data_IF_046783388802
#
_entry.id   IF_046783388802
#
_cell.length_a   1.000
_cell.length_b   1.000
_cell.length_c   1.000
_cell.angle_alpha   90.00
_cell.angle_beta   90.00
_cell.angle_gamma   90.00
#
_symmetry.space_group_name_H-M   'P 1'
#
loop_
_entity.id
_entity.type
_entity.pdbx_description
1 polymer ?
#
# COMPACT_ATOMS: atom_id res chain seq x y z
N UNK A 1 28.48 7.24 -0.30
CA UNK A 1 28.08 5.43 -0.35
C UNK A 1 26.79 5.45 -1.37
N UNK A 2 27.51 4.72 -2.38
CA UNK A 2 25.86 4.75 -3.43
C UNK A 2 25.90 2.94 -2.74
N UNK A 3 24.74 2.25 -3.13
CA UNK A 3 24.66 0.99 -3.10
C UNK A 3 23.72 0.46 -4.25
N UNK A 4 23.61 -0.92 -4.34
CA UNK A 4 22.98 -1.49 -4.98
C UNK A 4 21.75 -1.25 -4.61
N UNK A 5 20.14 -1.11 -6.20
CA UNK A 5 18.96 -0.84 -5.98
C UNK A 5 18.75 0.61 -5.02
N UNK A 6 19.41 1.90 -4.37
CA UNK A 6 19.48 2.91 -3.74
C UNK A 6 18.80 3.72 -5.24
N UNK A 7 18.83 3.34 -6.56
CA UNK A 7 18.43 4.52 -7.32
C UNK A 7 16.70 3.99 -7.83
N UNK A 8 16.29 2.74 -7.16
CA UNK A 8 14.88 2.27 -7.54
C UNK A 8 14.23 2.67 -6.09
N UNK A 9 15.17 2.54 -5.34
CA UNK A 9 14.29 3.19 -3.99
C UNK A 9 13.91 4.63 -3.45
N UNK A 10 14.62 5.48 -4.25
CA UNK A 10 14.34 6.64 -4.69
C UNK A 10 13.30 6.86 -5.41
N UNK A 11 13.34 6.13 -6.97
CA UNK A 11 12.34 6.34 -7.86
C UNK A 11 10.82 6.10 -7.20
N UNK A 12 10.65 5.18 -6.12
CA UNK A 12 9.87 3.98 -5.92
C UNK A 12 8.97 4.90 -4.65
N UNK A 13 9.72 6.20 -4.87
CA UNK A 13 8.84 7.38 -3.47
C UNK A 13 7.93 7.92 -4.13
N UNK A 14 8.01 8.39 -5.66
CA UNK A 14 7.52 9.37 -6.32
C UNK A 14 6.36 8.53 -6.41
N UNK A 15 4.59 9.30 -6.54
CA UNK A 15 3.67 8.70 -6.89
C UNK A 15 3.18 8.75 -7.83
N UNK A 16 3.74 9.82 -8.50
CA UNK A 16 3.02 10.33 -10.32
C UNK A 16 4.78 10.81 -11.10
N UNK A 17 4.14 10.54 -12.53
CA UNK A 17 5.51 10.95 -12.89
C UNK A 17 5.95 12.20 -13.35
N UNK A 18 4.66 13.22 -13.13
CA UNK A 18 4.61 14.29 -13.20
C UNK A 18 5.24 15.33 -11.60
N UNK A 19 4.97 14.35 -11.14
CA UNK A 19 6.15 14.86 -9.40
C UNK A 19 7.34 14.32 -9.26
N UNK A 20 8.13 13.66 -10.15
CA UNK A 20 9.45 13.02 -10.58
C UNK A 20 10.30 14.28 -11.18
N UNK A 21 11.15 15.26 -10.61
CA UNK A 21 12.61 15.64 -11.10
C UNK A 21 13.87 15.24 -10.76
N UNK A 22 14.47 14.77 -11.73
CA UNK A 22 15.79 14.01 -12.01
C UNK A 22 16.82 15.43 -12.30
N UNK A 23 17.88 15.35 -11.22
CA UNK A 23 19.21 16.60 -11.40
C UNK A 23 20.48 15.12 -11.50
N UNK A 24 21.20 15.72 -12.44
CA UNK A 24 22.84 15.08 -12.34
C UNK A 24 22.18 13.50 -12.11
N UNK A 25 21.61 12.87 -13.22
CA UNK A 25 20.87 11.78 -13.73
C UNK A 25 22.41 10.74 -13.97
N UNK A 26 23.03 9.57 -12.93
CA UNK A 26 23.98 8.72 -13.70
C UNK A 26 23.56 7.88 -13.80
N UNK A 27 23.67 7.48 -14.63
CA UNK A 27 22.62 6.00 -15.43
C UNK A 27 23.20 4.76 -15.16
N UNK A 28 24.69 4.85 -14.99
CA UNK A 28 25.98 3.83 -14.38
C UNK A 28 25.65 3.09 -12.75
N UNK A 29 24.81 4.11 -12.31
CA UNK A 29 24.70 3.85 -11.09
C UNK A 29 22.77 3.41 -10.94
N UNK A 30 22.51 3.27 -12.06
CA UNK A 30 21.25 2.35 -11.20
C UNK A 30 21.76 0.36 -11.89
N UNK A 31 21.65 -0.25 -10.60
CA UNK A 31 22.15 -1.21 -10.75
C UNK A 31 21.24 -2.48 -9.50
N UNK A 32 21.49 -3.62 -9.76
CA UNK A 32 20.82 -4.72 -8.96
C UNK A 32 21.88 -5.32 -8.26
N UNK A 33 22.10 -5.78 -7.02
CA UNK A 33 22.75 -6.77 -7.10
C UNK A 33 22.71 -7.83 -7.65
N UNK A 34 23.74 -8.19 -8.45
CA UNK A 34 24.02 -9.81 -9.17
C UNK A 34 23.39 -11.13 -8.32
N UNK A 35 23.18 -11.25 -7.30
CA UNK A 35 22.67 -12.29 -6.31
C UNK A 35 21.28 -12.05 -6.50
N UNK A 36 21.18 -10.86 -6.69
CA UNK A 36 19.06 -10.93 -6.52
C UNK A 36 18.22 -11.78 -7.44
N UNK A 37 18.96 -11.86 -8.31
CA UNK A 37 17.72 -13.62 -9.10
C UNK A 37 17.71 -14.62 -8.65
N UNK A 38 19.00 -14.92 -7.77
CA UNK A 38 19.45 -16.45 -7.23
C UNK A 38 18.30 -16.55 -5.86
N UNK A 39 18.19 -15.16 -5.22
CA UNK A 39 17.44 -14.66 -4.18
C UNK A 39 15.74 -15.08 -4.23
N UNK A 40 15.37 -13.95 -5.37
CA UNK A 40 13.82 -14.13 -6.32
C UNK A 40 13.49 -15.49 -6.21
N UNK A 41 14.43 -16.54 -6.93
CA UNK A 41 14.01 -17.97 -7.38
C UNK A 41 14.14 -18.94 -5.96
N UNK A 42 14.16 -18.37 -5.01
CA UNK A 42 13.85 -19.18 -3.68
C UNK A 42 12.70 -18.29 -2.96
N UNK A 43 12.18 -17.49 -2.97
CA UNK A 43 11.28 -16.35 -2.33
C UNK A 43 9.79 -17.68 -2.81
N UNK A 44 9.44 -17.88 -1.57
CA UNK A 44 7.79 -18.80 -1.50
C UNK A 44 7.00 -17.59 -2.09
N UNK A 45 6.69 -18.05 -3.59
CA UNK A 45 5.43 -17.23 -3.65
C UNK A 45 3.96 -17.07 -3.02
N UNK A 46 3.22 -16.32 -2.88
CA UNK A 46 2.16 -15.99 -1.79
C UNK A 46 1.23 -16.66 -2.72
N UNK A 47 0.55 -17.92 -2.34
CA UNK A 47 -0.49 -18.28 -2.66
C UNK A 47 -2.07 -17.20 -2.32
N UNK A 48 -2.47 -16.91 -3.40
CA UNK A 48 -3.83 -16.09 -2.50
C UNK A 48 -4.73 -16.74 -2.09
N UNK A 49 -4.68 -16.64 -0.65
CA UNK A 49 -5.78 -17.03 -0.03
C UNK A 49 -7.36 -16.90 -0.47
N UNK A 50 -8.15 -17.85 -0.44
CA UNK A 50 -9.53 -17.82 -0.98
C UNK A 50 -9.93 -16.19 0.14
N UNK A 51 -10.49 -15.54 -0.50
CA UNK A 51 -11.25 -14.58 0.76
C UNK A 51 -12.72 -15.05 1.42
N UNK A 52 -12.13 -15.17 2.64
CA UNK A 52 -13.25 -15.79 3.85
C UNK A 52 -14.61 -15.28 3.49
N UNK A 53 -14.92 -14.33 2.40
CA UNK A 53 -16.27 -13.08 2.16
C UNK A 53 -17.25 -14.37 1.35
N UNK A 54 -18.35 -14.80 2.28
CA UNK A 54 -18.92 -15.41 1.70
C UNK A 54 -20.35 -14.80 0.53
N UNK A 55 -20.66 -15.12 -0.41
CA UNK A 55 -21.56 -14.53 -1.44
C UNK A 55 -23.51 -14.52 -1.19
N UNK A 56 -23.07 -15.45 0.02
CA UNK A 56 -24.81 -15.89 0.26
C UNK A 56 -24.95 -14.76 2.12
N UNK A 57 -26.57 -14.46 1.24
CA UNK A 57 -27.10 -13.49 2.48
C UNK A 57 -27.13 -14.10 3.77
N UNK A 58 -26.84 -15.46 3.64
CA UNK A 58 -27.08 -15.75 5.20
C UNK A 58 -25.69 -15.64 5.91
N UNK A 59 -24.66 -14.97 5.56
CA UNK A 59 -23.78 -14.48 6.00
C UNK A 59 -23.30 -12.74 6.03
N UNK A 60 -22.92 -12.58 7.26
CA UNK A 60 -22.55 -11.00 7.27
C UNK A 60 -21.05 -10.74 7.45
N UNK A 61 -20.26 -10.24 6.29
CA UNK A 61 -19.38 -10.22 6.03
C UNK A 61 -19.01 -8.98 6.48
N UNK A 62 -18.02 -8.89 7.71
CA UNK A 62 -17.52 -7.58 8.19
C UNK A 62 -15.53 -7.75 8.25
N UNK A 63 -15.81 -6.43 7.58
CA UNK A 63 -13.99 -5.70 7.51
C UNK A 63 -13.58 -4.72 8.51
N UNK A 64 -12.71 -5.36 9.14
CA UNK A 64 -11.93 -4.69 9.90
C UNK A 64 -10.50 -4.34 9.20
N UNK A 65 -10.66 -3.29 9.18
CA UNK A 65 -9.22 -2.28 8.41
C UNK A 65 -8.70 -1.05 9.72
N UNK A 66 -7.70 -0.93 9.84
CA UNK A 66 -6.56 0.07 10.33
C UNK A 66 -6.08 0.92 8.83
N UNK A 67 -6.40 2.25 8.98
CA UNK A 67 -6.27 3.08 8.00
C UNK A 67 -4.99 3.98 8.89
N UNK A 68 -4.55 4.93 7.74
CA UNK A 68 -3.84 6.00 8.15
C UNK A 68 -4.12 7.54 7.34
N UNK A 69 -4.81 8.27 7.59
CA UNK A 69 -4.90 9.13 6.16
C UNK A 69 -6.18 8.64 5.65
N UNK A 70 -7.80 8.48 6.69
CA UNK A 70 -8.70 7.88 5.80
C UNK A 70 -8.97 8.91 4.81
N UNK A 71 -8.61 10.33 5.11
CA UNK A 71 -9.01 11.56 3.98
C UNK A 71 -8.56 11.33 3.13
N UNK A 72 -7.45 10.76 2.61
CA UNK A 72 -6.67 11.43 1.35
C UNK A 72 -6.61 10.15 0.71
N UNK A 73 -6.86 8.63 1.76
CA UNK A 73 -6.77 7.12 0.97
C UNK A 73 -8.34 6.63 1.26
N UNK A 74 -9.65 7.53 1.44
CA UNK A 74 -10.74 7.19 1.08
C UNK A 74 -11.15 6.24 -0.05
N UNK A 75 -10.46 7.18 -1.13
CA UNK A 75 -11.02 6.64 -3.13
C UNK A 75 -10.33 5.34 -3.17
N UNK A 76 -9.11 4.90 -2.44
CA UNK A 76 -8.34 3.67 -2.51
C UNK A 76 -9.43 2.46 -1.93
N UNK A 77 -9.43 3.28 -0.56
CA UNK A 77 -10.60 2.16 0.34
C UNK A 77 -11.94 1.81 -0.63
N UNK A 78 -12.44 2.84 -1.22
CA UNK A 78 -13.79 2.82 -1.60
C UNK A 78 -13.58 1.59 -2.65
N UNK A 79 -12.56 1.77 -3.62
CA UNK A 79 -12.33 1.03 -5.03
C UNK A 79 -11.63 -0.15 -4.52
N UNK A 80 -11.19 -1.03 -2.99
CA UNK A 80 -10.69 -1.46 -2.86
C UNK A 80 -11.48 -2.96 -2.84
N UNK A 81 -11.32 -4.18 -3.73
CA UNK A 81 -12.17 -5.28 -3.57
C UNK A 81 -12.95 -5.71 -2.44
N UNK A 82 -12.21 -5.58 -1.09
CA UNK A 82 -12.60 -6.09 -0.03
C UNK A 82 -13.44 -5.20 0.67
N UNK A 83 -13.32 -4.12 0.03
CA UNK A 83 -14.62 -3.42 0.63
C UNK A 83 -15.94 -3.03 0.15
N UNK A 84 -15.56 -4.08 -1.21
CA UNK A 84 -17.05 -3.91 -2.13
C UNK A 84 -17.66 -4.79 -1.34
N UNK A 85 -17.02 -6.34 -1.08
CA UNK A 85 -17.49 -7.61 -0.64
C UNK A 85 -18.05 -7.34 0.90
N UNK A 86 -17.60 -6.29 1.87
CA UNK A 86 -18.03 -6.16 2.93
C UNK A 86 -19.44 -5.87 3.28
N UNK A 87 -20.36 -6.29 4.28
CA UNK A 87 -21.58 -6.10 4.78
C UNK A 87 -21.27 -4.63 5.71
N UNK A 88 -20.40 -4.84 6.34
CA UNK A 88 -19.90 -3.50 7.48
C UNK A 88 -18.50 -3.51 7.04
N UNK A 89 -18.38 -2.35 7.12
CA UNK A 89 -16.89 -1.65 7.06
C UNK A 89 -16.36 -1.29 8.94
N UNK A 90 -15.72 -1.79 9.33
CA UNK A 90 -15.22 -0.62 10.65
C UNK A 90 -13.85 -0.61 10.31
N UNK A 91 -12.99 0.78 10.39
CA UNK A 91 -12.27 1.71 10.36
C UNK A 91 -11.97 1.75 11.41
N UNK A 92 -10.42 1.70 11.56
CA UNK A 92 -9.62 2.29 13.22
C UNK A 92 -8.72 3.37 12.43
N UNK A 93 -8.23 4.40 12.26
CA UNK A 93 -7.75 5.35 11.97
C UNK A 93 -6.73 5.49 12.93
N UNK A 94 -5.65 5.35 12.82
CA UNK A 94 -4.24 5.38 13.39
C UNK A 94 -3.70 6.84 13.19
N UNK A 95 -2.87 7.01 13.71
CA UNK A 95 -1.60 8.71 13.74
C UNK A 95 -2.67 9.59 13.78
N UNK A 96 -3.91 10.05 14.18
CA UNK A 96 -4.90 11.11 14.53
C UNK A 96 -3.69 12.44 14.93
N UNK A 97 -3.63 13.61 14.25
CA UNK A 97 -3.24 14.20 14.99
C UNK A 97 -3.39 15.27 15.50
N UNK A 98 -3.41 15.76 16.84
CA UNK A 98 -4.79 16.51 17.86
C UNK A 98 -5.50 17.28 17.14
N UNK A 99 -5.06 18.15 15.92
CA UNK A 99 -5.84 19.05 14.72
C UNK A 99 -6.80 18.42 14.23
N UNK A 100 -6.73 17.07 13.80
CA UNK A 100 -7.81 16.20 13.11
C UNK A 100 -8.89 15.33 14.40
N UNK A 101 -8.37 15.06 15.33
CA UNK A 101 -9.27 14.52 16.77
C UNK A 101 -10.31 15.51 16.85
N UNK A 102 -10.00 17.24 17.05
CA UNK A 102 -11.48 18.03 17.16
C UNK A 102 -12.27 17.46 15.88
N UNK A 103 -11.99 17.73 14.68
CA UNK A 103 -12.74 17.71 13.40
C UNK A 103 -13.78 16.44 13.54
N UNK A 104 -13.56 15.63 13.60
CA UNK A 104 -14.01 14.09 13.64
C UNK A 104 -15.12 13.78 15.07
N UNK A 105 -15.19 14.89 16.02
CA UNK A 105 -15.64 14.70 17.41
C UNK A 105 -17.18 15.49 17.08
N UNK A 106 -17.15 16.47 16.30
CA UNK A 106 -18.13 16.95 15.87
C UNK A 106 -19.30 16.84 14.73
#
# INVERSE_FOLDING_TARGET
MFGTGMGYTALSRVRTLEGLFLIDLHVNKFYCNENIDRVLSQMKQIKRKQLIFQNSSNYLNILFHNIEGLKCNFNALKNHHLTRHANLICLTETWLNDKIKKQILK
#
